data_IF_633962188114
#
_entry.id   IF_633962188114
#
_cell.length_a   1.000
_cell.length_b   1.000
_cell.length_c   1.000
_cell.angle_alpha   90.00
_cell.angle_beta   90.00
_cell.angle_gamma   90.00
#
_symmetry.space_group_name_H-M   'P 1'
#
loop_
_entity.id
_entity.type
_entity.pdbx_description
1 polymer ?
#
# COMPACT_ATOMS: atom_id res chain seq x y z
N UNK A 1 -1.59 -13.17 -8.16
CA UNK A 1 -2.14 -11.60 -8.24
C UNK A 1 -2.26 -11.86 -9.88
N UNK A 2 -3.56 -11.11 -10.59
CA UNK A 2 -3.13 -10.77 -11.88
C UNK A 2 -1.96 -10.08 -12.29
N UNK A 3 -1.18 -10.44 -13.04
CA UNK A 3 -0.01 -9.80 -14.20
C UNK A 3 0.09 -8.37 -14.07
N UNK A 4 -0.75 -7.81 -14.13
CA UNK A 4 -0.97 -6.34 -14.38
C UNK A 4 -0.36 -5.76 -12.87
N UNK A 5 -0.54 -6.22 -11.83
CA UNK A 5 -0.18 -6.02 -10.68
C UNK A 5 1.53 -5.91 -10.41
N UNK A 6 2.12 -7.46 -11.10
CA UNK A 6 3.32 -7.44 -11.15
C UNK A 6 4.16 -6.37 -12.09
N UNK A 7 3.80 -5.71 -13.17
CA UNK A 7 4.08 -4.75 -13.78
C UNK A 7 3.67 -3.56 -13.37
N UNK A 8 2.89 -2.94 -12.77
CA UNK A 8 2.57 -2.00 -11.71
C UNK A 8 3.91 -1.80 -11.12
N UNK A 9 3.87 -3.04 -9.75
CA UNK A 9 4.61 -2.53 -9.04
C UNK A 9 6.46 -2.71 -9.47
N UNK A 10 6.72 -3.32 -10.60
CA UNK A 10 8.17 -3.15 -11.11
C UNK A 10 8.07 -1.63 -11.67
N UNK A 11 6.85 -1.01 -12.52
CA UNK A 11 6.78 0.39 -12.53
C UNK A 11 6.92 1.33 -11.96
N UNK A 12 6.19 1.41 -10.84
CA UNK A 12 6.30 2.05 -9.72
C UNK A 12 8.07 2.18 -8.91
N UNK A 13 8.29 0.90 -9.14
CA UNK A 13 10.00 1.15 -8.30
C UNK A 13 10.87 1.37 -9.13
N UNK A 14 10.94 1.60 -10.62
CA UNK A 14 11.77 1.72 -11.10
C UNK A 14 11.63 3.30 -11.23
N UNK A 15 10.79 4.16 -11.00
CA UNK A 15 10.43 5.39 -11.40
C UNK A 15 11.63 6.49 -10.58
N UNK A 16 11.68 5.99 -8.97
CA UNK A 16 12.25 6.45 -8.15
C UNK A 16 12.48 5.72 -7.00
N UNK A 17 13.16 4.65 -7.23
CA UNK A 17 13.60 3.59 -6.20
C UNK A 17 13.42 4.08 -4.67
N UNK A 18 14.37 5.41 -4.49
CA UNK A 18 14.73 6.08 -3.10
C UNK A 18 13.23 6.54 -2.67
N UNK A 19 12.25 6.97 -3.30
CA UNK A 19 11.18 8.22 -2.94
C UNK A 19 9.96 7.18 -2.97
N UNK A 20 10.28 5.54 -3.34
CA UNK A 20 9.36 4.70 -3.39
C UNK A 20 9.98 4.21 -1.80
N UNK A 21 10.83 4.32 -1.44
CA UNK A 21 11.33 3.65 -0.08
C UNK A 21 10.54 4.53 0.55
N UNK A 22 11.09 5.61 0.44
CA UNK A 22 10.45 6.50 1.88
C UNK A 22 9.21 6.79 1.66
N UNK A 23 8.41 6.24 0.59
CA UNK A 23 6.98 6.84 0.21
C UNK A 23 6.06 6.65 2.25
N UNK A 24 5.33 7.27 2.33
CA UNK A 24 4.54 7.16 3.65
C UNK A 24 3.28 7.61 3.48
N UNK A 25 2.03 7.19 3.47
CA UNK A 25 0.58 7.21 3.57
C UNK A 25 1.15 8.81 4.28
N UNK A 26 -0.10 9.54 4.09
CA UNK A 26 -0.41 10.88 4.73
C UNK A 26 -0.90 10.71 5.91
N UNK A 27 -1.13 11.77 7.21
CA UNK A 27 -1.35 11.30 8.60
C UNK A 27 -2.94 10.90 8.40
N UNK A 28 -3.73 11.97 7.61
CA UNK A 28 -4.67 11.82 7.48
C UNK A 28 -5.46 10.21 6.77
N UNK A 29 -4.58 9.78 5.74
CA UNK A 29 -4.66 8.65 5.80
C UNK A 29 -4.21 7.48 6.90
N UNK A 30 -3.48 7.91 7.25
CA UNK A 30 -3.12 6.44 8.61
C UNK A 30 -4.26 6.37 9.57
N UNK A 31 -4.74 7.66 10.18
CA UNK A 31 -5.76 7.99 11.22
C UNK A 31 -7.36 7.16 10.76
N UNK A 32 -7.26 8.05 9.00
CA UNK A 32 -8.62 7.01 8.40
C UNK A 32 -8.40 5.24 8.82
N UNK A 33 -7.44 4.75 8.34
CA UNK A 33 -7.12 3.09 8.36
C UNK A 33 -7.34 2.72 10.32
N UNK A 34 -6.64 3.63 11.14
CA UNK A 34 -6.66 2.85 12.28
C UNK A 34 -8.25 3.00 12.89
N UNK A 35 -8.92 4.00 12.04
CA UNK A 35 -10.32 3.58 12.68
C UNK A 35 -11.24 2.83 11.81
N UNK A 36 -10.99 2.29 10.68
CA UNK A 36 -11.51 1.58 10.01
C UNK A 36 -10.83 0.17 10.60
N UNK A 37 -10.02 -0.30 10.97
CA UNK A 37 -9.75 -1.57 12.08
C UNK A 37 -10.15 -1.36 13.05
N UNK A 38 -10.36 -0.18 13.79
CA UNK A 38 -10.71 -0.10 15.10
C UNK A 38 -11.92 -0.61 15.37
N UNK A 39 -13.09 -0.28 13.85
CA UNK A 39 -14.42 -0.40 13.82
C UNK A 39 -14.95 -1.92 13.17
N UNK A 40 -13.54 -2.51 12.67
CA UNK A 40 -13.35 -3.72 12.25
C UNK A 40 -13.86 -4.79 13.35
N UNK A 41 -12.87 -4.05 14.56
CA UNK A 41 -12.62 -5.06 15.53
C UNK A 41 -13.71 -5.22 16.30
N UNK A 42 -14.09 -3.94 16.59
CA UNK A 42 -16.39 -3.69 17.46
C UNK A 42 -17.13 -4.43 16.30
N UNK A 43 -16.73 -4.98 15.30
CA UNK A 43 -17.70 -5.22 14.38
C UNK A 43 -18.90 -4.55 14.02
N UNK A 44 -18.42 -3.03 13.91
CA UNK A 44 -18.77 -1.64 13.26
C UNK A 44 -18.72 -1.43 11.87
N UNK A 45 -17.89 -1.75 10.97
CA UNK A 45 -17.86 -1.57 9.75
C UNK A 45 -19.48 -1.56 8.97
N UNK A 46 -19.34 -0.31 8.56
CA UNK A 46 -20.57 -0.84 7.51
C UNK A 46 -20.09 -1.10 6.02
N UNK A 47 -20.30 -1.60 5.26
CA UNK A 47 -20.58 -2.27 3.83
C UNK A 47 -18.97 -1.34 2.95
N UNK A 48 -19.60 -0.15 2.97
CA UNK A 48 -19.00 1.05 2.38
C UNK A 48 -17.51 1.05 2.68
N UNK A 49 -17.27 1.42 4.87
CA UNK A 49 -15.91 0.89 5.27
C UNK A 49 -15.16 -0.15 5.46
N UNK A 50 -16.02 -1.19 4.95
CA UNK A 50 -15.42 -2.81 4.40
C UNK A 50 -14.68 -2.73 2.89
N UNK A 51 -15.24 -1.98 2.13
CA UNK A 51 -14.74 -1.72 0.97
C UNK A 51 -13.68 -0.80 0.69
N UNK A 52 -13.78 0.45 1.41
CA UNK A 52 -12.78 1.56 1.68
C UNK A 52 -11.15 0.61 2.28
N UNK A 53 -11.58 -0.12 3.41
CA UNK A 53 -11.08 -1.42 3.90
C UNK A 53 -9.87 -2.46 2.70
N UNK A 54 -10.78 -2.68 1.85
CA UNK A 54 -10.36 -3.65 1.42
C UNK A 54 -9.33 -2.67 0.28
N UNK A 55 -9.26 -1.32 -0.23
CA UNK A 55 -8.91 -0.75 -0.79
C UNK A 55 -7.21 -0.05 -0.18
N UNK A 56 -7.39 -0.39 0.82
CA UNK A 56 -6.35 0.22 1.60
C UNK A 56 -5.42 -1.39 1.68
N UNK A 57 -5.95 -2.34 1.86
CA UNK A 57 -5.30 -3.34 2.16
C UNK A 57 -4.43 -3.72 0.54
N UNK A 58 -4.88 -3.69 -0.26
CA UNK A 58 -4.55 -3.78 -2.05
C UNK A 58 -3.39 -2.73 -2.25
N UNK A 59 -3.84 -1.35 -1.44
CA UNK A 59 -2.23 -0.41 -1.91
C UNK A 59 -1.69 -0.26 -0.81
N UNK A 60 -1.89 -0.97 0.01
CA UNK A 60 -0.41 -1.43 1.24
C UNK A 60 0.41 -2.79 0.47
N UNK A 61 -0.70 -3.24 -0.05
CA UNK A 61 0.43 -5.04 -0.54
C UNK A 61 1.09 -4.48 -1.69
N UNK A 62 0.60 -3.79 -2.63
CA UNK A 62 0.99 -2.73 -3.64
C UNK A 62 2.43 -2.13 -3.27
N UNK A 63 2.77 -1.07 -2.33
CA UNK A 63 3.40 -0.27 -1.71
C UNK A 63 4.41 -1.68 -1.06
N UNK A 64 3.97 -2.28 -0.32
CA UNK A 64 5.24 -3.11 0.02
C UNK A 64 6.11 -4.14 -0.67
N UNK A 65 5.30 -4.68 -2.14
CA UNK A 65 5.89 -5.30 -2.98
C UNK A 65 6.70 -4.12 -3.71
N UNK A 66 6.48 -2.73 -4.04
CA UNK A 66 7.27 -1.77 -4.61
C UNK A 66 8.34 -1.29 -3.93
N UNK A 67 8.45 -1.01 -2.36
CA UNK A 67 9.90 -1.24 -2.18
C UNK A 67 10.52 -2.20 -1.84
N UNK A 68 10.08 -3.41 -1.28
CA UNK A 68 11.21 -4.64 -1.67
C UNK A 68 12.03 -4.41 -3.06
N UNK A 69 10.93 -3.89 -4.12
CA UNK A 69 11.59 -4.43 -5.49
C UNK A 69 12.37 -2.94 -5.30
N UNK A 70 12.02 -1.63 -5.25
CA UNK A 70 12.76 -0.71 -5.17
C UNK A 70 14.21 -1.16 -4.20
N UNK A 71 14.66 -1.40 -3.18
CA UNK A 71 15.58 -2.25 -2.50
C UNK A 71 16.32 -2.78 -3.48
N UNK A 72 15.84 -3.66 -4.32
CA UNK A 72 17.13 -4.44 -5.63
C UNK A 72 17.55 -3.33 -6.39
N UNK A 73 16.94 -2.59 -6.53
CA UNK A 73 17.19 -1.40 -8.02
C UNK A 73 18.50 -0.37 -7.43
N UNK A 74 18.74 -0.28 -5.76
CA UNK A 74 19.67 0.51 -5.14
C UNK A 74 20.78 -0.01 -5.09
N UNK A 75 20.69 -1.38 -4.32
CA UNK A 75 21.70 -2.34 -4.06
C UNK A 75 22.48 -2.54 -4.77
N UNK A 76 21.54 -2.50 -6.31
CA UNK A 76 22.71 -3.73 -7.49
C UNK A 76 22.83 -1.92 -8.79
N UNK A 77 22.51 -0.94 -8.01
CA UNK A 77 23.39 0.54 -8.62
C UNK A 77 24.66 0.73 -8.03
#
# INVERSE_FOLDING_TARGET
MPKVYEELVEFIARLSPQEVINFRPSQASQERLETLLQRRRDSRLTPEEEEELQNYLVVEHLFRLAKAKAHEFISNA
#
